data_IF_932202146071
#
_entry.id   IF_932202146071
#
_cell.length_a   1.000
_cell.length_b   1.000
_cell.length_c   1.000
_cell.angle_alpha   90.00
_cell.angle_beta   90.00
_cell.angle_gamma   90.00
#
_symmetry.space_group_name_H-M   'P 1'
#
loop_
_entity.id
_entity.type
_entity.pdbx_description
1 polymer ?
#
# COMPACT_ATOMS: atom_id res chain seq x y z
N UNK A 1 -22.80 6.21 -0.96
CA UNK A 1 -22.39 4.49 -0.54
C UNK A 1 -21.33 3.96 -0.55
N UNK A 2 -20.48 4.04 -2.01
CA UNK A 2 -19.35 3.22 -1.94
C UNK A 2 -18.24 3.76 -1.17
N UNK A 3 -17.77 4.53 -0.48
CA UNK A 3 -17.11 5.28 0.35
C UNK A 3 -17.35 4.22 1.99
N UNK A 4 -18.56 4.57 2.40
CA UNK A 4 -18.99 4.21 3.59
C UNK A 4 -19.18 2.23 3.33
N UNK A 5 -19.19 1.54 2.56
CA UNK A 5 -19.15 0.08 2.31
C UNK A 5 -17.30 -0.16 2.28
N UNK A 6 -16.95 0.02 1.61
CA UNK A 6 -15.22 0.07 1.86
C UNK A 6 -14.43 0.53 2.97
N UNK A 7 -15.21 1.08 3.93
CA UNK A 7 -14.46 0.96 5.18
C UNK A 7 -15.33 0.03 6.12
N UNK A 8 -16.24 -0.11 5.94
CA UNK A 8 -17.14 -1.39 6.85
C UNK A 8 -16.21 -2.35 6.67
N UNK A 9 -16.30 -3.02 5.40
CA UNK A 9 -15.72 -4.01 4.79
C UNK A 9 -14.14 -4.14 4.98
N UNK A 10 -13.37 -2.90 5.09
CA UNK A 10 -12.17 -2.83 5.41
C UNK A 10 -11.60 -2.71 7.03
N UNK A 11 -12.45 -2.17 7.69
CA UNK A 11 -12.70 -2.30 9.41
C UNK A 11 -13.17 -4.25 9.66
N UNK A 12 -14.11 -4.36 8.89
CA UNK A 12 -13.95 -6.16 9.57
C UNK A 12 -13.23 -7.23 9.20
N UNK A 13 -12.73 -7.14 8.15
CA UNK A 13 -10.98 -7.79 7.69
C UNK A 13 -10.58 -7.63 8.68
N UNK A 14 -9.69 -6.39 9.09
CA UNK A 14 -9.10 -6.16 10.07
C UNK A 14 -9.35 -6.54 11.09
N UNK A 15 -10.39 -6.57 12.03
CA UNK A 15 -11.04 -7.41 13.23
C UNK A 15 -11.21 -8.55 12.77
N UNK A 16 -11.69 -9.25 11.94
CA UNK A 16 -11.43 -10.95 11.82
C UNK A 16 -9.62 -11.26 11.96
N UNK A 17 -9.14 -10.57 11.06
CA UNK A 17 -7.53 -10.89 11.12
C UNK A 17 -6.93 -11.03 12.55
N UNK A 18 -7.46 -9.45 13.41
CA UNK A 18 -6.73 -9.54 14.76
C UNK A 18 -7.11 -10.54 15.81
N UNK A 19 -8.45 -11.21 15.74
CA UNK A 19 -8.69 -11.70 16.63
C UNK A 19 -8.76 -13.47 16.30
N UNK A 20 -9.03 -13.63 14.89
CA UNK A 20 -8.55 -15.06 14.34
C UNK A 20 -7.01 -15.63 14.25
N UNK A 21 -6.27 -14.31 13.67
CA UNK A 21 -4.75 -14.67 13.31
C UNK A 21 -3.79 -14.07 14.53
N UNK A 22 -3.86 -13.13 15.10
CA UNK A 22 -2.94 -12.18 16.04
C UNK A 22 -3.35 -12.79 17.83
N UNK A 23 -4.35 -12.38 17.96
CA UNK A 23 -4.41 -12.73 19.76
C UNK A 23 -4.57 -14.14 20.02
N UNK A 24 -5.23 -15.33 18.67
CA UNK A 24 -5.32 -16.58 19.25
C UNK A 24 -4.19 -17.09 19.27
N UNK A 25 -3.00 -16.28 18.50
CA UNK A 25 -1.95 -17.56 17.96
C UNK A 25 -0.16 -16.86 18.60
N UNK A 26 -0.77 -15.57 19.31
CA UNK A 26 0.44 -14.95 20.36
C UNK A 26 1.69 -13.91 19.42
N UNK A 27 1.15 -13.63 18.03
CA UNK A 27 1.44 -12.76 17.29
C UNK A 27 1.06 -11.42 17.16
N UNK A 28 2.40 -10.40 17.30
CA UNK A 28 1.78 -9.32 17.80
C UNK A 28 1.59 -8.46 16.31
N UNK A 29 0.61 -7.67 16.10
CA UNK A 29 0.24 -6.94 14.89
C UNK A 29 1.19 -6.21 15.41
N UNK A 30 1.38 -4.82 13.89
CA UNK A 30 1.82 -3.23 14.16
C UNK A 30 1.07 -2.11 14.58
N UNK A 31 2.16 -1.33 14.88
CA UNK A 31 1.40 0.09 15.84
C UNK A 31 0.48 0.22 16.43
N UNK A 32 -0.24 0.56 17.05
CA UNK A 32 -1.28 0.80 18.27
C UNK A 32 -2.18 -0.45 18.62
N UNK A 33 -2.46 -1.50 17.64
CA UNK A 33 -2.69 -2.41 17.78
C UNK A 33 -1.61 -4.13 18.39
N UNK A 34 -0.64 -3.89 18.16
CA UNK A 34 0.77 -4.55 18.73
C UNK A 34 0.96 -3.90 20.21
N UNK A 35 0.48 -2.91 20.63
CA UNK A 35 0.67 -2.05 21.70
C UNK A 35 -0.43 -2.63 22.19
N UNK A 36 -1.67 -2.96 22.25
CA UNK A 36 -3.03 -3.10 22.45
C UNK A 36 -2.29 -4.67 23.39
N UNK A 37 -2.25 -5.45 22.10
CA UNK A 37 -1.78 -7.00 22.05
C UNK A 37 -0.71 -7.56 23.08
N UNK A 38 0.39 -6.23 22.92
CA UNK A 38 1.32 -6.57 24.49
C UNK A 38 0.57 -6.22 25.84
N UNK A 39 0.05 -5.47 26.14
CA UNK A 39 -0.76 -5.03 27.07
C UNK A 39 -1.53 -5.80 27.34
N UNK A 40 -2.29 -6.24 26.71
CA UNK A 40 -3.29 -8.13 26.61
C UNK A 40 -2.73 -9.09 27.31
N UNK A 41 -1.02 -9.49 26.63
CA UNK A 41 -0.20 -10.18 27.60
C UNK A 41 0.47 -10.13 28.64
N UNK A 42 -0.04 -8.87 29.03
CA UNK A 42 1.02 -8.82 30.51
C UNK A 42 0.07 -8.79 31.06
N UNK A 43 -1.21 -7.87 31.29
CA UNK A 43 -2.08 -7.63 31.93
C UNK A 43 -3.64 -8.07 31.74
N UNK A 44 -3.69 -9.27 30.97
CA UNK A 44 -5.10 -9.65 30.29
C UNK A 44 -6.25 -8.27 30.11
N UNK A 45 -6.04 -7.27 29.72
CA UNK A 45 -6.53 -6.32 29.60
C UNK A 45 -7.22 -6.17 28.34
N UNK A 46 -8.74 -5.95 28.22
CA UNK A 46 -9.39 -6.12 26.63
C UNK A 46 -8.55 -5.13 25.47
N UNK A 47 -7.60 -5.92 24.62
CA UNK A 47 -7.59 -5.24 24.01
C UNK A 47 -8.35 -4.21 22.90
N UNK A 48 -9.36 -4.37 22.82
CA UNK A 48 -10.97 -3.85 22.05
C UNK A 48 -10.81 -3.06 22.56
N UNK A 49 -11.02 -2.51 24.15
CA UNK A 49 -11.45 -1.10 25.10
C UNK A 49 -10.12 -0.48 25.10
N UNK A 50 -8.65 -0.98 24.94
CA UNK A 50 -7.76 -0.06 25.48
C UNK A 50 -7.65 0.13 23.57
N UNK A 51 -7.32 -0.22 22.59
CA UNK A 51 -7.63 0.72 20.69
C UNK A 51 -8.64 1.45 20.60
N UNK A 52 -10.06 1.42 21.72
CA UNK A 52 -11.35 2.31 21.35
C UNK A 52 -11.17 3.40 21.92
N UNK A 53 -10.21 3.03 23.50
CA UNK A 53 -9.99 4.56 24.15
C UNK A 53 -8.48 5.35 23.41
N UNK A 54 -7.56 4.57 23.12
CA UNK A 54 -6.38 5.09 22.61
C UNK A 54 -7.28 5.78 20.84
N UNK A 55 -7.61 5.34 20.16
CA UNK A 55 -8.11 5.97 19.21
C UNK A 55 -9.02 7.25 19.30
N UNK A 56 -10.21 6.99 20.02
CA UNK A 56 -10.74 8.31 20.79
C UNK A 56 -9.90 9.22 21.36
N UNK A 57 -8.55 9.36 22.15
CA UNK A 57 -7.65 10.36 22.75
C UNK A 57 -7.01 10.96 21.02
N UNK A 58 -6.19 9.88 20.57
CA UNK A 58 -6.08 10.50 19.37
C UNK A 58 -7.30 11.03 17.94
N UNK A 59 -8.22 10.26 18.20
CA UNK A 59 -9.22 11.76 17.08
C UNK A 59 -9.28 13.09 17.57
N UNK A 60 -9.37 13.04 18.56
CA UNK A 60 -9.22 14.19 19.84
C UNK A 60 -7.96 15.28 19.60
N UNK A 61 -7.09 14.61 19.34
CA UNK A 61 -5.85 14.90 18.80
C UNK A 61 -5.60 15.17 17.78
N UNK A 62 -6.42 14.98 16.71
CA UNK A 62 -6.41 15.25 15.58
C UNK A 62 -7.21 16.23 14.95
N UNK A 63 -8.37 16.27 15.92
CA UNK A 63 -9.61 17.27 15.55
C UNK A 63 -8.65 18.67 16.20
N UNK A 64 -7.56 18.67 17.20
CA UNK A 64 -7.40 20.04 17.68
C UNK A 64 -6.36 20.28 16.84
N UNK A 65 -5.00 19.47 16.23
CA UNK A 65 -4.37 19.91 15.46
C UNK A 65 -4.44 19.83 14.05
N UNK A 66 -5.09 19.20 13.58
CA UNK A 66 -5.53 18.74 11.98
C UNK A 66 -6.37 19.88 11.65
N UNK A 67 -7.33 19.90 12.32
CA UNK A 67 -8.77 20.59 11.92
C UNK A 67 -9.83 19.86 11.83
N UNK A 68 -11.30 20.51 11.05
CA UNK A 68 -12.38 19.54 11.28
C UNK A 68 -12.68 19.29 10.08
N UNK A 69 -11.88 19.33 9.54
CA UNK A 69 -11.78 18.42 8.13
C UNK A 69 -11.20 17.39 8.03
N UNK A 70 -10.15 16.87 8.36
CA UNK A 70 -9.10 16.45 8.03
C UNK A 70 -9.30 15.02 9.38
N UNK A 71 -9.99 15.34 10.55
CA UNK A 71 -10.34 14.73 11.77
C UNK A 71 -11.28 13.49 11.56
N UNK A 72 -11.96 14.17 10.64
CA UNK A 72 -13.19 12.74 9.78
C UNK A 72 -12.81 12.13 9.25
N UNK A 73 -11.57 11.60 8.74
CA UNK A 73 -11.06 10.65 7.86
C UNK A 73 -10.49 9.26 8.88
N UNK A 74 -10.83 9.73 10.49
CA UNK A 74 -10.26 8.69 11.18
C UNK A 74 -11.66 8.40 11.85
N UNK A 75 -12.53 9.17 12.26
CA UNK A 75 -14.02 8.86 12.87
C UNK A 75 -14.45 7.70 12.69
N UNK A 76 -14.37 7.34 11.65
CA UNK A 76 -15.65 5.72 11.17
C UNK A 76 -14.48 4.61 11.75
N UNK A 77 -13.37 4.69 10.50
CA UNK A 77 -12.56 3.53 11.09
C UNK A 77 -11.80 3.29 12.82
N UNK A 78 -11.56 4.39 13.29
CA UNK A 78 -11.39 4.25 14.78
C UNK A 78 -12.06 4.12 15.74
N UNK A 79 -13.47 3.93 15.27
CA UNK A 79 -14.83 3.53 16.23
C UNK A 79 -15.22 2.11 15.48
N UNK A 80 -15.25 1.62 14.50
CA UNK A 80 -15.14 0.52 14.08
C UNK A 80 -14.62 -0.80 13.78
N UNK A 81 -13.12 -0.47 14.23
CA UNK A 81 -12.42 -1.81 13.98
C UNK A 81 -12.38 -2.37 14.68
N UNK A 82 -12.00 -1.57 16.94
CA UNK A 82 -12.09 -1.52 17.83
C UNK A 82 -13.36 -1.98 18.00
N UNK A 83 -14.83 -1.72 17.94
CA UNK A 83 -15.81 -2.38 18.14
C UNK A 83 -15.81 -3.85 17.23
N UNK A 84 -15.63 -4.22 16.44
CA UNK A 84 -15.76 -5.13 15.53
C UNK A 84 -15.08 -6.15 16.52
N UNK A 85 -13.55 -5.50 16.79
CA UNK A 85 -12.59 -6.52 17.21
C UNK A 85 -13.53 -6.74 18.70
N UNK A 86 -14.47 -6.12 19.69
CA UNK A 86 -14.89 -6.17 20.80
C UNK A 86 -15.93 -7.01 20.75
N UNK A 87 -17.09 -7.35 19.56
CA UNK A 87 -18.09 -7.97 19.23
C UNK A 87 -17.37 -9.65 18.99
N UNK A 88 -15.95 -9.65 18.04
CA UNK A 88 -15.70 -11.08 18.23
C UNK A 88 -15.05 -11.51 19.19
N UNK A 89 -14.67 -10.59 19.51
CA UNK A 89 -14.02 -11.38 20.89
C UNK A 89 -15.49 -11.97 22.11
N UNK A 90 -16.28 -11.10 22.37
CA UNK A 90 -17.43 -11.57 22.98
C UNK A 90 -18.25 -12.29 23.03
N UNK A 91 -18.26 -12.75 21.49
CA UNK A 91 -19.04 -13.81 20.74
C UNK A 91 -18.07 -15.25 20.64
N UNK A 92 -17.19 -15.11 21.56
CA UNK A 92 -15.44 -16.09 20.69
C UNK A 92 -15.36 -16.53 19.49
N UNK A 93 -15.73 -15.79 18.55
CA UNK A 93 -15.70 -16.03 17.28
C UNK A 93 -14.03 -16.04 17.12
N UNK A 94 -13.91 -17.47 17.45
CA UNK A 94 -12.30 -18.01 17.43
C UNK A 94 -12.09 -18.95 16.27
N UNK A 95 -11.54 -19.46 15.25
CA UNK A 95 -11.14 -20.52 14.68
C UNK A 95 -9.89 -21.06 15.17
N UNK A 96 -9.57 -22.83 15.90
CA UNK A 96 -9.12 -23.55 16.10
C UNK A 96 -8.32 -23.66 14.95
N UNK A 97 -6.78 -23.55 14.65
CA UNK A 97 -6.29 -24.53 13.60
C UNK A 97 -5.18 -25.07 14.08
N UNK A 98 -5.90 -26.20 14.22
CA UNK A 98 -5.35 -27.66 15.41
C UNK A 98 -4.08 -27.89 14.38
N UNK A 99 -3.79 -27.74 13.45
CA UNK A 99 -2.85 -28.69 12.44
C UNK A 99 -1.98 -27.28 11.74
N UNK A 100 -2.02 -25.84 11.65
CA UNK A 100 -1.09 -25.04 10.70
C UNK A 100 0.02 -24.58 11.24
N UNK A 101 0.60 -24.63 10.61
CA UNK A 101 1.87 -23.72 11.04
C UNK A 101 1.67 -22.59 11.24
N UNK A 102 2.66 -22.17 12.47
CA UNK A 102 2.49 -20.48 12.85
C UNK A 102 2.75 -19.36 11.49
N UNK A 103 3.58 -19.70 10.81
CA UNK A 103 3.85 -19.10 9.65
C UNK A 103 2.30 -18.78 8.60
N UNK A 104 2.19 -19.80 8.57
CA UNK A 104 0.48 -19.80 7.41
C UNK A 104 -0.20 -18.70 8.08
N UNK A 105 -0.37 -18.78 9.18
CA UNK A 105 -1.79 -18.16 10.06
C UNK A 105 -0.95 -16.42 10.21
N UNK A 106 0.42 -16.70 10.82
CA UNK A 106 0.93 -14.98 10.16
C UNK A 106 0.88 -14.46 8.90
N UNK A 107 0.91 -15.30 8.09
CA UNK A 107 1.05 -14.60 6.10
C UNK A 107 -0.68 -14.23 5.53
N UNK A 108 -1.54 -15.43 6.44
CA UNK A 108 -2.96 -15.21 5.51
C UNK A 108 -3.85 -13.88 6.66
N UNK A 109 -3.40 -13.70 7.91
CA UNK A 109 -4.05 -12.94 8.92
C UNK A 109 -2.53 -11.02 8.34
N UNK A 110 -1.69 -11.34 7.72
CA UNK A 110 -0.90 -10.45 7.70
C UNK A 110 -1.55 -9.43 6.35
N UNK A 111 -1.82 -10.44 5.61
CA UNK A 111 -2.29 -10.28 3.88
C UNK A 111 -3.86 -9.92 4.24
N UNK A 112 -4.86 -10.83 4.61
CA UNK A 112 -6.42 -10.20 5.36
C UNK A 112 -6.34 -8.29 5.75
N UNK A 113 -5.38 -8.51 6.85
CA UNK A 113 -5.16 -7.25 7.48
C UNK A 113 -4.42 -5.89 6.08
N UNK A 114 -3.35 -6.18 5.78
CA UNK A 114 -3.18 -5.40 4.23
C UNK A 114 -4.33 -4.69 3.76
N UNK A 115 -5.52 -5.82 2.94
CA UNK A 115 -6.25 -5.97 2.04
C UNK A 115 -7.12 -4.75 2.84
N UNK A 116 -7.61 -5.03 4.10
CA UNK A 116 -8.46 -4.13 4.73
C UNK A 116 -7.98 -2.81 5.08
N UNK A 117 -6.59 -2.58 5.50
CA UNK A 117 -5.82 -1.30 5.29
C UNK A 117 -6.21 -0.47 4.08
N UNK A 118 -6.17 -1.21 2.89
CA UNK A 118 -5.76 -0.96 1.67
C UNK A 118 -7.45 -0.51 1.28
N UNK A 119 -8.54 -1.11 1.36
CA UNK A 119 -10.38 -0.37 1.53
C UNK A 119 -9.99 0.82 1.76
N UNK A 120 -9.69 0.70 3.18
CA UNK A 120 -9.73 2.08 4.12
C UNK A 120 -9.13 3.25 3.38
N UNK A 121 -7.73 3.29 3.51
CA UNK A 121 -6.73 3.99 2.56
C UNK A 121 -7.91 4.36 0.81
N UNK A 122 -8.34 3.63 0.12
CA UNK A 122 -8.71 4.02 -0.86
C UNK A 122 -9.74 4.73 -1.08
N UNK A 123 -10.73 4.51 0.22
CA UNK A 123 -11.83 5.50 0.95
C UNK A 123 -11.38 6.92 0.87
N UNK A 124 -10.39 7.17 1.06
CA UNK A 124 -9.46 8.44 1.53
C UNK A 124 -9.48 8.78 3.06
N UNK A 125 -9.56 7.13 3.80
CA UNK A 125 -9.70 7.53 5.05
C UNK A 125 -8.48 6.64 5.65
N UNK A 126 -8.37 7.11 7.24
CA UNK A 126 -7.14 6.16 7.78
C UNK A 126 -7.31 5.10 8.86
N UNK A 127 -6.78 4.26 9.07
CA UNK A 127 -7.29 3.19 9.93
C UNK A 127 -7.19 3.83 11.85
N UNK A 128 -6.46 4.58 11.44
CA UNK A 128 -6.20 4.95 12.82
C UNK A 128 -4.98 4.97 13.56
N UNK A 129 -4.82 5.43 14.84
CA UNK A 129 -3.52 5.00 15.59
C UNK A 129 -2.58 5.54 15.33
N UNK A 130 -0.96 4.56 14.69
CA UNK A 130 -0.25 5.66 14.30
C UNK A 130 0.08 6.44 13.00
N UNK A 131 -1.12 6.09 12.60
CA UNK A 131 -1.51 7.29 11.42
C UNK A 131 -1.56 8.81 11.47
N UNK A 132 -2.50 8.47 12.49
CA UNK A 132 -3.02 10.21 13.20
C UNK A 132 -1.65 10.67 13.92
N UNK A 133 -0.92 9.67 14.57
CA UNK A 133 0.45 10.46 15.02
C UNK A 133 1.14 10.64 13.88
N UNK A 134 1.61 9.99 12.80
CA UNK A 134 2.13 10.44 11.66
C UNK A 134 1.92 11.97 11.19
N UNK A 135 0.55 12.05 10.78
CA UNK A 135 0.12 12.86 10.35
C UNK A 135 -0.70 13.98 10.65
N UNK A 136 -0.44 14.26 12.39
CA UNK A 136 -0.09 15.07 13.16
C UNK A 136 1.84 15.95 13.20
N UNK A 137 2.27 15.18 13.04
CA UNK A 137 3.88 15.78 12.97
C UNK A 137 4.02 16.11 11.69
N UNK A 138 3.97 15.08 10.51
CA UNK A 138 4.03 15.89 9.79
C UNK A 138 3.24 17.09 9.23
N UNK A 139 2.24 17.41 9.78
CA UNK A 139 1.66 18.67 10.02
C UNK A 139 2.23 19.81 10.77
N UNK A 140 3.21 19.35 11.70
CA UNK A 140 4.17 20.05 12.32
C UNK A 140 5.50 20.81 11.90
N UNK A 141 5.72 19.55 10.63
CA UNK A 141 7.34 19.54 10.44
C UNK A 141 7.29 19.73 8.50
N UNK A 142 8.10 20.29 7.83
CA UNK A 142 8.30 20.30 6.49
C UNK A 142 9.11 18.77 6.39
N UNK A 143 9.82 17.94 6.92
CA UNK A 143 9.85 16.69 6.63
C UNK A 143 9.22 15.68 6.83
N UNK A 144 8.50 15.08 5.63
CA UNK A 144 7.37 14.30 5.67
C UNK A 144 7.76 12.44 5.91
N UNK A 145 8.78 12.37 6.71
CA UNK A 145 9.45 10.93 7.19
C UNK A 145 8.72 10.43 8.36
N UNK A 146 8.86 8.91 8.49
CA UNK A 146 8.19 8.06 9.14
C UNK A 146 9.09 7.61 10.03
N UNK A 147 9.59 8.48 10.84
CA UNK A 147 10.56 8.38 11.99
C UNK A 147 9.88 7.43 13.00
N UNK A 148 8.64 8.63 13.33
CA UNK A 148 8.07 8.13 14.38
C UNK A 148 6.99 6.81 14.14
N UNK A 149 6.66 6.47 13.27
CA UNK A 149 6.25 4.81 13.20
C UNK A 149 7.57 3.92 13.19
N UNK A 150 8.44 4.21 12.17
CA UNK A 150 9.90 3.17 13.05
C UNK A 150 9.61 3.16 13.93
N UNK A 151 10.23 4.27 14.78
CA UNK A 151 9.97 3.73 16.42
C UNK A 151 9.30 3.01 17.26
N UNK A 152 8.18 3.34 17.12
CA UNK A 152 7.08 2.79 17.74
C UNK A 152 6.97 1.31 17.38
N UNK A 153 7.08 0.92 16.17
CA UNK A 153 7.41 -0.58 15.47
C UNK A 153 8.99 -1.14 15.74
N UNK A 154 10.03 -0.75 16.45
CA UNK A 154 11.13 -0.89 16.46
C UNK A 154 10.61 -1.53 18.81
N UNK A 155 9.77 -0.28 19.07
CA UNK A 155 9.62 -0.17 20.58
C UNK A 155 8.69 -1.98 20.95
N UNK A 156 7.92 -2.04 20.06
CA UNK A 156 6.49 -3.37 19.99
C UNK A 156 7.75 -4.69 19.69
N UNK A 157 8.53 -4.38 19.02
CA UNK A 157 9.22 -5.61 18.32
C UNK A 157 10.27 -6.08 19.47
N UNK A 158 10.78 -4.88 20.10
CA UNK A 158 11.72 -5.04 21.42
C UNK A 158 10.51 -5.61 23.04
N UNK A 159 9.67 -5.16 22.65
CA UNK A 159 8.78 -5.18 23.81
C UNK A 159 8.30 -6.90 23.88
N UNK A 160 8.18 -7.52 22.35
CA UNK A 160 7.93 -8.70 21.62
C UNK A 160 9.08 -9.73 21.91
N UNK A 161 10.14 -9.39 21.41
CA UNK A 161 11.00 -10.50 21.93
C UNK A 161 11.13 -10.37 23.56
N UNK A 162 11.06 -9.50 24.35
CA UNK A 162 11.27 -9.44 25.91
C UNK A 162 10.08 -10.31 26.56
N UNK A 163 8.88 -9.83 26.26
CA UNK A 163 7.63 -11.10 26.83
C UNK A 163 7.70 -12.22 26.45
N UNK A 164 7.50 -12.26 24.51
CA UNK A 164 6.99 -13.57 24.19
C UNK A 164 8.18 -14.24 23.74
N UNK A 165 9.58 -13.94 23.62
CA UNK A 165 10.59 -14.27 22.91
C UNK A 165 11.23 -13.86 21.57
N UNK A 166 12.69 -14.40 21.02
CA UNK A 166 12.72 -14.21 19.52
C UNK A 166 11.85 -14.71 18.19
N UNK A 167 11.13 -15.96 18.46
CA UNK A 167 10.32 -16.82 17.63
C UNK A 167 9.03 -15.11 16.79
N UNK A 168 8.33 -15.07 18.24
CA UNK A 168 7.65 -14.47 18.05
C UNK A 168 7.81 -13.18 17.55
N UNK A 169 8.87 -12.20 18.22
CA UNK A 169 9.42 -10.79 17.37
C UNK A 169 9.75 -11.53 15.88
N UNK A 170 10.40 -12.37 15.15
CA UNK A 170 10.31 -12.73 13.90
C UNK A 170 8.62 -12.60 13.32
N UNK A 171 8.29 -13.32 13.54
CA UNK A 171 6.39 -13.91 13.12
C UNK A 171 6.15 -12.18 13.05
N UNK A 172 6.37 -11.07 14.48
CA UNK A 172 5.66 -10.09 14.02
C UNK A 172 6.45 -8.88 13.35
N UNK A 173 7.90 -9.46 13.06
CA UNK A 173 8.71 -8.57 12.13
C UNK A 173 7.84 -8.96 10.19
N UNK A 174 7.57 -10.28 10.58
CA UNK A 174 7.03 -10.64 9.23
C UNK A 174 6.07 -9.87 8.36
N UNK A 175 4.71 -9.85 9.76
CA UNK A 175 3.18 -9.69 9.71
C UNK A 175 3.56 -8.06 9.39
N UNK A 176 4.36 -7.17 10.29
CA UNK A 176 4.91 -5.94 10.26
C UNK A 176 5.04 -5.47 8.26
N UNK A 177 6.05 -6.23 8.23
CA UNK A 177 6.33 -6.16 6.37
C UNK A 177 5.26 -6.70 5.07
N UNK A 178 4.58 -7.67 5.37
CA UNK A 178 3.39 -8.00 4.28
C UNK A 178 2.27 -7.56 4.69
N UNK A 179 2.37 -6.64 5.90
CA UNK A 179 0.65 -5.87 5.94
C UNK A 179 0.95 -4.26 5.11
N UNK A 180 2.42 -3.95 5.50
CA UNK A 180 3.34 -3.04 4.39
C UNK A 180 2.98 -2.72 3.24
N UNK A 181 3.36 -4.28 2.94
CA UNK A 181 3.58 -4.21 1.74
C UNK A 181 2.02 -4.63 0.64
N UNK A 182 1.26 -5.52 1.20
CA UNK A 182 -0.21 -5.25 0.86
C UNK A 182 -0.94 -4.15 1.06
N UNK A 183 -0.98 -3.31 1.98
CA UNK A 183 -1.48 -2.15 2.03
C UNK A 183 -0.95 -1.07 0.83
N UNK A 184 0.29 -1.24 0.64
CA UNK A 184 0.91 -0.25 -0.45
C UNK A 184 0.67 -0.57 -1.63
N UNK A 185 0.83 -1.56 -1.80
CA UNK A 185 0.22 -2.17 -3.52
C UNK A 185 -1.43 -2.54 -3.66
N UNK A 186 -1.50 -2.44 -2.83
CA UNK A 186 -3.55 -2.93 -3.10
C UNK A 186 -3.39 -1.20 -2.70
N UNK A 187 -3.18 -0.44 -2.07
CA UNK A 187 -3.47 1.63 -2.33
C UNK A 187 -3.36 1.47 -3.87
N UNK A 188 -2.35 1.74 -4.01
CA UNK A 188 -2.06 2.44 -5.33
C UNK A 188 -2.38 1.07 -6.80
N UNK A 189 -2.68 0.20 -6.24
CA UNK A 189 -2.73 -1.41 -7.08
C UNK A 189 -1.39 -1.79 -7.66
N UNK A 190 -1.36 -2.66 -9.06
CA UNK A 190 -0.32 -3.22 -9.84
C UNK A 190 0.17 -2.55 -10.77
N UNK A 191 1.19 -1.86 -11.67
CA UNK A 191 0.93 -1.35 -12.58
C UNK A 191 0.95 -2.20 -13.22
N UNK A 192 -0.08 -1.88 -14.38
CA UNK A 192 -0.71 -2.87 -15.23
C UNK A 192 0.06 -1.80 -16.73
N UNK A 193 0.68 -1.15 -16.62
CA UNK A 193 1.33 -0.05 -17.62
C UNK A 193 2.37 0.28 -17.76
N UNK A 194 3.73 0.27 -18.24
CA UNK A 194 5.06 0.88 -18.42
C UNK A 194 4.75 2.00 -19.11
N UNK A 195 5.62 2.96 -18.76
CA UNK A 195 5.84 4.79 -19.51
C UNK A 195 7.14 4.15 -20.46
N UNK A 196 7.28 4.05 -21.37
CA UNK A 196 8.59 4.42 -22.13
C UNK A 196 9.22 5.89 -22.69
N UNK A 197 10.32 6.41 -22.46
CA UNK A 197 10.51 7.18 -23.14
C UNK A 197 12.39 7.14 -23.64
N UNK A 198 12.27 6.99 -24.74
CA UNK A 198 13.37 6.76 -25.67
C UNK A 198 14.28 7.57 -26.27
N UNK A 199 15.42 7.66 -26.10
CA UNK A 199 16.26 8.29 -26.74
C UNK A 199 17.20 7.59 -27.52
N UNK A 200 17.14 7.83 -29.05
CA UNK A 200 17.68 7.18 -30.27
C UNK A 200 18.27 8.00 -31.84
N UNK A 201 19.81 7.47 -32.01
CA UNK A 201 19.88 7.61 -32.98
C UNK A 201 19.28 7.59 -34.54
N UNK A 202 17.85 5.92 -33.90
CA UNK A 202 17.47 5.67 -35.15
C UNK A 202 16.02 6.05 -35.22
N UNK A 203 15.75 7.32 -35.35
CA UNK A 203 14.42 7.15 -34.42
C UNK A 203 13.45 6.96 -35.54
N UNK A 204 13.84 7.11 -36.93
CA UNK A 204 12.19 6.37 -37.76
C UNK A 204 12.44 4.90 -38.03
N UNK A 205 12.97 4.29 -37.84
CA UNK A 205 13.05 2.59 -37.47
C UNK A 205 12.73 2.27 -36.37
N UNK A 206 12.87 2.59 -35.04
CA UNK A 206 12.04 2.83 -33.76
C UNK A 206 10.37 3.22 -33.30
N UNK A 207 10.00 3.96 -34.06
CA UNK A 207 8.98 4.84 -34.84
C UNK A 207 8.21 4.01 -35.32
N UNK A 208 8.84 3.43 -36.34
CA UNK A 208 8.63 2.10 -36.92
C UNK A 208 7.89 0.89 -36.26
N UNK A 209 8.71 0.46 -35.80
CA UNK A 209 9.00 -0.76 -34.79
C UNK A 209 7.72 -0.39 -34.12
N UNK A 210 7.35 0.33 -33.55
CA UNK A 210 6.49 0.72 -32.36
C UNK A 210 4.95 1.06 -32.94
N UNK A 211 4.79 1.40 -33.90
CA UNK A 211 3.38 1.56 -34.59
C UNK A 211 3.15 0.25 -35.67
N UNK A 212 3.46 0.07 -36.29
CA UNK A 212 3.49 -0.91 -37.18
C UNK A 212 3.57 -2.37 -36.75
N UNK A 213 5.03 -2.99 -36.06
CA UNK A 213 4.89 -4.23 -35.34
C UNK A 213 4.43 -4.54 -34.09
N UNK A 214 4.34 -3.76 -33.37
CA UNK A 214 3.94 -3.57 -31.88
C UNK A 214 2.46 -2.97 -31.94
N UNK A 215 2.02 -2.44 -33.35
CA UNK A 215 0.57 -1.15 -32.94
C UNK A 215 0.28 -0.52 -31.94
N UNK A 216 1.07 0.23 -31.79
CA UNK A 216 0.85 1.24 -30.25
C UNK A 216 0.98 2.52 -30.86
N UNK A 217 0.25 3.24 -30.32
CA UNK A 217 0.87 5.01 -30.56
C UNK A 217 1.94 5.76 -29.83
N UNK A 218 2.20 6.53 -29.98
CA UNK A 218 3.62 7.62 -29.65
C UNK A 218 3.56 8.79 -29.86
N UNK A 219 4.27 9.34 -28.91
CA UNK A 219 4.34 10.63 -28.66
C UNK A 219 5.73 11.22 -28.83
N UNK A 220 5.82 12.11 -29.37
CA UNK A 220 7.14 12.99 -29.32
C UNK A 220 7.59 14.42 -29.11
N UNK A 221 8.19 14.70 -28.31
CA UNK A 221 8.75 15.53 -27.63
C UNK A 221 10.45 16.00 -28.06
N UNK A 222 10.14 17.32 -28.78
CA UNK A 222 11.26 18.01 -28.97
C UNK A 222 11.97 18.52 -27.07
N UNK A 223 13.36 17.95 -27.24
CA UNK A 223 14.40 18.11 -25.94
C UNK A 223 15.97 18.64 -26.76
N UNK A 224 15.97 19.76 -25.63
CA UNK A 224 17.61 19.89 -25.43
C UNK A 224 18.51 19.39 -24.06
N UNK A 225 19.40 18.55 -25.01
CA UNK A 225 20.48 17.65 -23.67
C UNK A 225 21.32 19.17 -23.06
N UNK A 226 21.10 18.94 -21.93
CA UNK A 226 21.64 19.48 -20.62
C UNK A 226 23.42 19.62 -20.14
N UNK A 227 23.71 18.66 -21.02
CA UNK A 227 25.17 18.50 -21.22
C UNK A 227 25.92 19.05 -22.52
N UNK A 228 25.01 18.26 -23.51
CA UNK A 228 25.89 18.48 -24.55
C UNK A 228 25.12 19.66 -25.56
N UNK A 229 24.41 20.76 -24.84
CA UNK A 229 23.00 21.49 -25.45
C UNK A 229 22.73 20.92 -27.10
N UNK A 230 22.90 19.59 -27.52
CA UNK A 230 22.63 19.12 -28.54
C UNK A 230 20.65 19.31 -28.77
N UNK A 231 20.08 19.30 -29.86
CA UNK A 231 18.43 19.43 -29.76
C UNK A 231 18.46 18.36 -30.78
N UNK A 232 17.33 16.91 -29.57
CA UNK A 232 17.22 15.68 -29.87
C UNK A 232 15.80 15.86 -30.05
N UNK A 233 15.06 14.53 -29.85
CA UNK A 233 13.72 14.16 -29.80
C UNK A 233 13.81 13.10 -28.50
N UNK A 234 12.79 13.07 -27.71
CA UNK A 234 12.12 12.26 -26.90
C UNK A 234 11.38 11.18 -27.64
N UNK A 235 10.82 9.62 -28.18
CA UNK A 235 9.78 9.08 -28.42
C UNK A 235 9.37 8.57 -27.17
N UNK A 236 8.15 9.14 -26.89
CA UNK A 236 7.36 8.09 -25.48
C UNK A 236 6.13 7.35 -26.18
N UNK A 237 5.81 6.01 -25.26
CA UNK A 237 4.83 5.63 -25.46
C UNK A 237 4.40 4.35 -23.76
N UNK A 238 3.08 4.36 -23.72
CA UNK A 238 2.66 3.74 -22.78
C UNK A 238 2.33 2.49 -23.58
N UNK A 239 2.75 1.16 -22.76
CA UNK A 239 2.76 -0.63 -22.98
C UNK A 239 1.60 -1.05 -21.65
N UNK A 240 0.85 -1.78 -22.11
CA UNK A 240 1.21 -3.26 -20.81
C UNK A 240 2.29 -3.65 -20.75
N UNK A 241 2.14 -4.02 -18.87
CA UNK A 241 3.57 -4.63 -18.32
C UNK A 241 3.88 -5.61 -19.39
N UNK A 242 3.00 -6.74 -19.78
CA UNK A 242 3.32 -8.06 -20.41
C UNK A 242 4.12 -7.53 -21.65
N UNK A 243 4.08 -6.13 -22.31
CA UNK A 243 5.10 -6.21 -23.27
C UNK A 243 6.03 -5.56 -23.33
N UNK A 244 6.22 -5.15 -22.00
CA UNK A 244 7.82 -4.64 -21.55
C UNK A 244 9.43 -5.27 -22.14
N UNK A 245 9.16 -6.39 -22.06
CA UNK A 245 10.38 -7.10 -22.83
C UNK A 245 10.23 -7.27 -23.72
N UNK A 246 9.27 -7.39 -24.73
CA UNK A 246 9.26 -6.99 -26.42
C UNK A 246 9.83 -5.68 -26.90
N UNK A 247 8.71 -4.43 -26.57
CA UNK A 247 9.51 -3.05 -26.68
C UNK A 247 11.22 -2.77 -26.54
N UNK A 248 11.45 -3.28 -25.22
CA UNK A 248 12.84 -2.47 -24.82
C UNK A 248 13.82 -4.12 -25.65
N UNK A 249 13.82 -5.13 -25.90
CA UNK A 249 14.27 -5.39 -26.42
C UNK A 249 14.53 -5.20 -28.03
N UNK A 250 12.95 -4.94 -28.53
CA UNK A 250 12.92 -4.95 -29.73
C UNK A 250 13.79 -3.65 -30.47
N UNK A 251 13.73 -2.47 -29.43
CA UNK A 251 14.71 -1.19 -29.59
C UNK A 251 15.89 -1.13 -29.26
N UNK A 252 16.30 -2.09 -28.13
CA UNK A 252 17.82 -2.19 -28.17
C UNK A 252 18.42 -3.22 -29.58
N UNK A 253 18.15 -4.17 -30.35
CA UNK A 253 18.23 -4.48 -31.50
C UNK A 253 18.25 -4.23 -32.43
N UNK A 254 17.37 -2.51 -32.58
CA UNK A 254 17.41 -1.89 -33.40
C UNK A 254 18.71 -0.54 -33.28
N UNK A 255 18.69 -0.11 -32.35
CA UNK A 255 19.60 0.37 -31.58
C UNK A 255 20.48 0.07 -30.40
N UNK A 256 21.18 -0.53 -30.36
CA UNK A 256 22.22 -0.99 -29.18
C UNK A 256 22.42 0.16 -28.29
N UNK A 257 22.73 1.28 -28.84
CA UNK A 257 23.30 2.44 -27.91
C UNK A 257 21.76 3.62 -27.32
N UNK A 258 20.77 3.55 -28.14
CA UNK A 258 19.31 4.31 -27.23
C UNK A 258 19.19 4.02 -25.62
N UNK A 259 19.15 5.44 -25.51
CA UNK A 259 19.00 5.57 -24.09
C UNK A 259 17.70 5.43 -23.98
N UNK A 260 16.99 4.10 -23.09
CA UNK A 260 15.37 3.73 -22.96
C UNK A 260 14.93 3.98 -21.06
N UNK A 261 14.40 5.15 -20.84
CA UNK A 261 14.22 5.07 -19.61
C UNK A 261 12.25 4.80 -19.21
N UNK A 262 12.61 4.17 -18.03
CA UNK A 262 10.81 3.06 -18.17
C UNK A 262 10.37 3.86 -16.93
N UNK A 263 9.23 3.66 -16.69
CA UNK A 263 8.29 4.05 -15.62
C UNK A 263 7.17 3.66 -15.35
N UNK A 264 7.05 3.15 -14.17
CA UNK A 264 5.71 2.38 -13.73
C UNK A 264 4.29 3.36 -13.95
N UNK A 265 3.55 2.89 -15.23
CA UNK A 265 2.45 4.00 -15.18
C UNK A 265 1.27 2.92 -14.49
N UNK A 266 0.74 3.50 -13.02
CA UNK A 266 -0.34 2.66 -11.97
C UNK A 266 -2.01 2.80 -12.78
N UNK A 267 -1.89 4.06 -13.26
CA UNK A 267 -3.21 4.49 -14.22
C UNK A 267 -3.50 5.17 -15.40
N UNK A 268 -3.64 4.29 -16.57
CA UNK A 268 -3.17 5.28 -17.62
C UNK A 268 -4.53 5.15 -18.17
N UNK A 269 -5.52 6.03 -17.96
CA UNK A 269 -6.45 6.74 -18.78
C UNK A 269 -6.37 6.80 -19.90
N UNK A 270 -7.47 6.22 -21.05
CA UNK A 270 -7.54 6.56 -22.47
C UNK A 270 -5.79 6.22 -22.73
N UNK A 271 -5.57 4.93 -23.06
CA UNK A 271 -4.52 4.51 -23.16
C UNK A 271 -4.12 4.57 -24.79
N UNK A 272 -2.78 5.59 -25.31
CA UNK A 272 -2.44 5.56 -26.48
C UNK A 272 -3.25 4.30 -27.46
N UNK A 273 -4.19 4.45 -28.52
CA UNK A 273 -5.15 3.56 -28.95
C UNK A 273 -4.09 2.86 -29.49
N UNK A 274 -4.44 0.77 -29.20
CA UNK A 274 -4.33 0.69 -30.47
C UNK A 274 -4.36 0.47 -31.49
N UNK A 275 -3.41 0.65 -32.65
CA UNK A 275 -4.03 1.66 -34.10
C UNK A 275 -5.13 0.65 -34.53
N UNK A 276 -5.24 -0.68 -33.94
CA UNK A 276 -6.33 -1.83 -35.03
C UNK A 276 -7.82 -1.61 -34.43
N UNK A 277 -8.24 -0.53 -33.54
CA UNK A 277 -10.10 -0.17 -33.13
C UNK A 277 -10.13 0.89 -33.16
N UNK A 278 -9.92 1.81 -34.73
CA UNK A 278 -10.34 3.15 -34.62
C UNK A 278 -11.20 3.40 -36.29
N UNK A 279 -11.05 2.09 -37.40
CA UNK A 279 -11.49 2.38 -38.19
C UNK A 279 -13.02 1.15 -38.57
N UNK A 280 -13.87 0.94 -37.49
CA UNK A 280 -14.89 0.78 -37.64
C UNK A 280 -15.84 1.97 -36.60
N UNK A 281 -16.22 2.74 -37.16
CA UNK A 281 -17.38 3.46 -37.29
C UNK A 281 -17.22 5.21 -37.98
N UNK A 282 -17.82 5.33 -39.12
CA UNK A 282 -18.51 6.37 -39.84
C UNK A 282 -19.01 7.43 -38.19
#
# INVERSE_FOLDING_TARGET
>A
MKKRIKIITGSLLIAISYNIFFLSYDIIPNGIYGIASLINYVNNYDPALFLLMANVCLIILAYITLGPIKYKNYLLPGILIPLFIYIMNYFHLTVSFENLESITVVIAGSFITGLGYSLIYKAGDSVGGLDIIQDVLDSATTNKNKIVSYLVESIILLGTLLILGFESMLYSLIVILIIRYTATKSKIGISTSKMFYIITTKENEVKNYIMNELKHDLTEFNIKGGFSKNKSKIIMTSMDTKNYYELKEGVLLIDPKAFISITDGYEVINKNLSINKQDKNV
#
